data_IF_104746634370
#
_entry.id   IF_104746634370
#
_cell.length_a   1.000
_cell.length_b   1.000
_cell.length_c   1.000
_cell.angle_alpha   90.00
_cell.angle_beta   90.00
_cell.angle_gamma   90.00
#
_symmetry.space_group_name_H-M   'P 1'
#
loop_
_entity.id
_entity.type
_entity.pdbx_description
1 polymer ?
#
# COMPACT_ATOMS: atom_id res chain seq x y z
N UNK A 1 79.78 -62.75 -12.10
CA UNK A 1 79.28 -61.38 -11.66
C UNK A 1 77.80 -61.88 -11.88
N UNK A 2 76.80 -62.36 -11.05
CA UNK A 2 75.44 -61.88 -11.23
C UNK A 2 74.71 -60.93 -10.63
N UNK A 3 74.74 -59.92 -10.72
CA UNK A 3 73.94 -58.78 -10.34
C UNK A 3 72.49 -59.19 -10.00
N UNK A 4 72.54 -59.66 -8.88
CA UNK A 4 70.37 -59.23 -8.79
C UNK A 4 70.06 -57.59 -8.65
N UNK A 5 68.54 -57.65 -9.14
CA UNK A 5 68.34 -56.53 -9.17
C UNK A 5 66.96 -56.44 -7.88
N UNK A 6 66.86 -55.69 -7.46
CA UNK A 6 65.65 -55.90 -6.47
C UNK A 6 64.36 -55.33 -6.62
N UNK A 7 63.43 -56.30 -6.51
CA UNK A 7 62.15 -56.49 -6.89
C UNK A 7 61.39 -54.91 -6.38
N UNK A 8 61.35 -54.32 -7.04
CA UNK A 8 60.14 -52.83 -6.98
C UNK A 8 58.89 -53.17 -6.38
N UNK A 9 58.79 -53.08 -5.39
CA UNK A 9 57.20 -53.57 -4.85
C UNK A 9 56.84 -52.63 -3.59
N UNK A 10 57.00 -51.67 -3.79
CA UNK A 10 56.72 -49.92 -3.38
C UNK A 10 55.21 -49.71 -3.67
N UNK A 11 54.87 -49.49 -4.98
CA UNK A 11 53.47 -48.65 -6.10
C UNK A 11 52.16 -48.99 -5.36
N UNK A 12 51.99 -50.17 -4.60
CA UNK A 12 50.43 -50.66 -4.15
C UNK A 12 50.29 -50.07 -2.89
N UNK A 13 50.71 -49.94 -1.58
CA UNK A 13 50.40 -49.62 -0.60
C UNK A 13 50.00 -47.98 -0.37
N UNK A 14 51.03 -47.41 -0.92
CA UNK A 14 50.80 -46.08 -0.85
C UNK A 14 49.75 -45.69 -1.56
N UNK A 15 49.14 -45.73 -2.61
CA UNK A 15 47.91 -45.29 -3.34
C UNK A 15 46.96 -45.31 -2.70
N UNK A 16 46.59 -46.51 -1.94
CA UNK A 16 45.10 -47.08 -0.51
C UNK A 16 45.33 -45.60 -0.47
N UNK A 17 46.61 -45.56 0.53
CA UNK A 17 46.55 -44.76 1.33
C UNK A 17 46.76 -42.91 1.20
N UNK A 18 46.92 -43.06 -0.14
CA UNK A 18 46.82 -41.22 -0.76
C UNK A 18 45.41 -41.07 -0.65
N UNK A 19 44.44 -42.43 -1.42
CA UNK A 19 43.49 -42.16 -1.74
C UNK A 19 42.42 -41.55 -0.95
N UNK A 20 42.87 -42.52 0.54
CA UNK A 20 41.79 -42.73 1.70
C UNK A 20 42.06 -41.45 2.16
N UNK A 21 43.50 -40.87 2.39
CA UNK A 21 43.31 -38.82 2.67
C UNK A 21 42.93 -38.01 1.87
N UNK A 22 42.75 -38.50 0.44
CA UNK A 22 41.87 -37.61 -0.51
C UNK A 22 40.29 -37.69 -0.02
N UNK A 23 39.92 -38.70 0.23
CA UNK A 23 38.95 -39.15 0.29
C UNK A 23 38.23 -38.52 1.53
N UNK A 24 39.35 -38.44 2.64
CA UNK A 24 38.49 -37.85 3.87
C UNK A 24 38.51 -36.10 3.63
N UNK A 25 39.76 -35.48 2.94
CA UNK A 25 39.65 -34.40 2.81
C UNK A 25 38.26 -33.76 1.71
N UNK A 26 37.99 -34.50 0.62
CA UNK A 26 36.90 -34.20 0.02
C UNK A 26 35.51 -34.40 1.03
N UNK A 27 35.27 -34.94 1.71
CA UNK A 27 34.01 -35.44 2.56
C UNK A 27 34.08 -34.26 3.88
N UNK A 28 35.44 -33.68 4.28
CA UNK A 28 35.55 -32.71 5.26
C UNK A 28 35.06 -31.53 4.63
N UNK A 29 35.22 -30.93 3.32
CA UNK A 29 34.57 -29.96 2.22
C UNK A 29 33.35 -30.30 1.85
N UNK A 30 33.19 -31.24 1.42
CA UNK A 30 31.53 -31.63 1.45
C UNK A 30 31.17 -31.35 2.63
N UNK A 31 31.27 -32.11 3.64
CA UNK A 31 30.55 -31.82 4.67
C UNK A 31 30.16 -30.23 5.64
N UNK A 32 31.42 -29.43 5.21
CA UNK A 32 31.44 -27.76 5.58
C UNK A 32 30.74 -27.08 4.46
N UNK A 33 30.85 -27.54 3.40
CA UNK A 33 29.51 -26.79 2.56
C UNK A 33 28.28 -27.16 2.45
N UNK A 34 27.98 -28.45 3.12
CA UNK A 34 26.39 -28.87 3.49
C UNK A 34 25.99 -27.83 4.56
N UNK A 35 26.85 -27.90 5.65
CA UNK A 35 26.43 -26.96 6.77
C UNK A 35 26.51 -25.72 6.66
N UNK A 36 27.28 -25.19 6.22
CA UNK A 36 27.01 -23.88 5.41
C UNK A 36 26.06 -23.51 4.59
N UNK A 37 25.68 -24.06 3.85
CA UNK A 37 24.18 -24.13 3.20
C UNK A 37 23.14 -24.41 4.31
N UNK A 38 23.22 -25.33 4.81
CA UNK A 38 21.94 -25.14 5.97
C UNK A 38 22.00 -24.19 6.78
N UNK A 39 23.10 -23.44 7.27
CA UNK A 39 22.53 -22.19 7.87
C UNK A 39 22.29 -21.23 7.38
N UNK A 40 22.70 -20.97 6.07
CA UNK A 40 21.87 -19.67 4.95
C UNK A 40 20.63 -20.27 5.02
N UNK A 41 20.26 -21.50 4.67
CA UNK A 41 19.14 -21.82 4.52
C UNK A 41 17.94 -21.61 5.67
N UNK A 42 18.74 -21.26 7.03
CA UNK A 42 17.76 -20.82 8.28
C UNK A 42 17.98 -19.65 7.94
N UNK A 43 18.41 -18.66 8.37
CA UNK A 43 19.29 -17.41 8.13
C UNK A 43 18.27 -16.56 7.26
N UNK A 44 18.18 -17.31 5.84
CA UNK A 44 17.24 -16.69 4.72
C UNK A 44 15.63 -16.34 5.09
N UNK A 45 15.19 -18.18 6.04
CA UNK A 45 13.82 -18.45 6.45
C UNK A 45 13.63 -17.40 7.64
N UNK A 46 14.52 -16.95 8.40
CA UNK A 46 14.54 -16.10 9.40
C UNK A 46 14.50 -14.40 8.72
N UNK A 47 14.73 -14.15 7.38
CA UNK A 47 14.86 -12.78 6.98
C UNK A 47 13.34 -12.68 5.93
N UNK A 48 13.12 -13.97 5.67
CA UNK A 48 11.62 -14.04 4.82
C UNK A 48 10.77 -13.83 5.84
N UNK A 49 10.57 -14.39 7.19
CA UNK A 49 9.33 -14.49 8.08
C UNK A 49 9.57 -13.13 8.68
N UNK A 50 10.53 -12.19 8.89
CA UNK A 50 10.92 -10.94 9.31
C UNK A 50 10.01 -10.10 8.42
N UNK A 51 10.36 -10.15 6.84
CA UNK A 51 10.03 -9.03 5.89
C UNK A 51 8.32 -9.46 5.81
N UNK A 52 8.02 -10.74 5.34
CA UNK A 52 6.74 -10.87 5.35
C UNK A 52 5.90 -10.58 7.01
N UNK A 53 6.20 -10.77 8.22
CA UNK A 53 5.45 -9.97 9.47
C UNK A 53 5.22 -8.35 9.26
N UNK A 54 6.08 -7.70 8.48
CA UNK A 54 6.55 -6.02 8.69
C UNK A 54 5.81 -5.90 7.23
N UNK A 55 5.70 -6.51 6.44
CA UNK A 55 4.72 -6.48 5.01
C UNK A 55 3.08 -6.69 5.75
N UNK A 56 2.92 -7.52 6.76
CA UNK A 56 1.29 -7.32 7.21
C UNK A 56 1.26 -6.87 8.38
N UNK A 57 2.20 -5.77 8.78
CA UNK A 57 1.82 -4.90 9.66
C UNK A 57 2.08 -3.78 8.60
N UNK A 58 2.42 -3.32 7.64
CA UNK A 58 2.09 -2.18 6.75
C UNK A 58 1.23 -1.91 5.81
N UNK A 59 0.36 -3.66 5.54
CA UNK A 59 -0.82 -3.66 4.84
C UNK A 59 -2.01 -3.55 6.05
N UNK A 60 -1.98 -3.55 6.91
CA UNK A 60 -3.17 -3.28 8.25
C UNK A 60 -2.95 -1.69 8.58
N UNK A 61 -1.93 -1.23 8.54
CA UNK A 61 -1.84 0.47 8.22
C UNK A 61 -2.90 0.91 7.31
N UNK A 62 -2.03 0.25 6.27
CA UNK A 62 -2.78 0.90 4.79
C UNK A 62 -3.99 0.28 4.60
N UNK A 63 -4.60 -0.52 5.38
CA UNK A 63 -6.15 -0.81 5.48
C UNK A 63 -6.64 -0.23 5.80
N UNK A 64 -6.19 0.79 7.10
CA UNK A 64 -7.07 1.84 7.76
C UNK A 64 -7.31 3.03 7.26
N UNK A 65 -6.14 3.47 6.27
CA UNK A 65 -6.20 4.05 6.00
C UNK A 65 -6.99 4.49 4.63
N UNK A 66 -6.44 3.21 3.94
CA UNK A 66 -7.70 3.08 2.40
C UNK A 66 -9.63 2.73 2.94
N UNK A 67 -9.61 2.39 4.18
CA UNK A 67 -11.06 2.61 4.96
C UNK A 67 -11.85 4.12 5.25
N UNK A 68 -11.02 4.84 5.72
CA UNK A 68 -10.68 6.16 6.56
C UNK A 68 -11.23 7.03 5.11
N UNK A 69 -10.59 6.74 3.64
CA UNK A 69 -10.24 7.36 2.54
C UNK A 69 -11.65 7.43 1.79
N UNK A 70 -12.65 5.25 1.66
CA UNK A 70 -13.30 5.17 1.07
C UNK A 70 -14.53 6.16 1.61
N UNK A 71 -14.32 6.02 2.74
CA UNK A 71 -15.42 6.71 3.47
C UNK A 71 -16.02 8.14 3.25
N UNK A 72 -14.70 8.93 2.73
CA UNK A 72 -14.91 10.06 2.45
C UNK A 72 -14.97 10.49 1.22
N UNK A 73 -14.96 9.23 0.16
CA UNK A 73 -15.48 8.99 -1.30
C UNK A 73 -17.08 9.08 -1.45
N UNK A 74 -17.54 8.25 0.11
CA UNK A 74 -18.86 7.58 -0.89
C UNK A 74 -19.41 8.74 0.36
N UNK A 75 -19.06 9.76 1.38
CA UNK A 75 -19.91 10.50 1.50
C UNK A 75 -19.52 12.09 0.33
N UNK A 76 -18.91 12.28 -0.18
CA UNK A 76 -18.52 13.52 -1.42
C UNK A 76 -20.08 12.99 -2.38
N UNK A 77 -20.16 11.63 -2.28
CA UNK A 77 -21.20 11.01 -3.57
C UNK A 77 -22.58 11.46 -3.13
N UNK A 78 -22.78 11.27 -1.90
CA UNK A 78 -23.84 11.27 -1.37
C UNK A 78 -24.22 12.72 -1.24
N UNK A 79 -23.35 13.40 -1.17
CA UNK A 79 -23.43 15.06 -1.03
C UNK A 79 -23.81 15.39 -2.27
N UNK A 80 -23.32 15.17 -3.17
CA UNK A 80 -23.32 15.37 -4.79
C UNK A 80 -25.06 15.54 -5.15
N UNK A 81 -25.53 13.66 -4.54
CA UNK A 81 -26.84 13.13 -4.80
C UNK A 81 -28.02 14.27 -3.89
N UNK A 82 -27.53 14.36 -3.18
CA UNK A 82 -28.82 15.18 -1.99
C UNK A 82 -28.68 16.82 -2.60
N UNK A 83 -27.51 17.13 -3.39
CA UNK A 83 -27.00 18.57 -4.01
C UNK A 83 -28.34 18.47 -4.73
N UNK A 84 -28.36 17.41 -5.48
CA UNK A 84 -29.02 17.24 -6.89
C UNK A 84 -30.94 17.33 -6.46
N UNK A 85 -30.97 16.36 -5.66
CA UNK A 85 -32.26 16.20 -5.00
C UNK A 85 -32.71 17.33 -4.66
N UNK A 86 -32.35 18.75 -4.20
CA UNK A 86 -32.59 19.66 -3.71
C UNK A 86 -32.25 20.52 -4.48
N UNK A 87 -31.89 20.82 -5.70
CA UNK A 87 -31.77 22.49 -6.48
C UNK A 87 -32.54 22.99 -6.30
N UNK A 88 -33.66 22.39 -7.05
CA UNK A 88 -35.16 22.99 -6.73
C UNK A 88 -36.00 23.94 -5.53
N UNK A 89 -34.99 23.25 -4.15
CA UNK A 89 -36.14 23.57 -2.94
C UNK A 89 -35.61 24.68 -2.55
N UNK A 90 -36.13 26.08 -2.38
CA UNK A 90 -35.84 27.58 -1.84
C UNK A 90 -35.72 27.09 -0.37
N UNK A 91 -36.70 26.08 0.15
CA UNK A 91 -36.78 26.65 1.76
C UNK A 91 -35.95 25.54 2.25
N UNK A 92 -34.81 25.22 2.16
CA UNK A 92 -33.92 24.41 2.74
C UNK A 92 -33.20 25.11 3.75
N UNK A 93 -33.15 24.68 5.17
CA UNK A 93 -32.05 25.41 6.38
C UNK A 93 -31.14 25.61 5.74
N UNK A 94 -30.52 26.42 6.09
CA UNK A 94 -28.62 26.77 5.93
C UNK A 94 -28.04 25.98 6.62
N UNK A 95 -28.35 25.49 7.89
CA UNK A 95 -27.40 24.63 8.79
C UNK A 95 -27.55 23.07 7.97
N UNK A 96 -28.82 23.01 7.53
CA UNK A 96 -28.68 21.38 6.46
C UNK A 96 -27.70 21.73 5.58
N UNK A 97 -27.81 23.08 4.79
CA UNK A 97 -26.59 23.00 3.63
C UNK A 97 -25.45 23.01 4.49
N UNK A 98 -24.89 23.60 5.33
CA UNK A 98 -23.74 23.91 6.10
C UNK A 98 -23.13 22.28 6.27
N UNK A 99 -24.07 21.43 6.76
CA UNK A 99 -23.89 20.34 7.22
C UNK A 99 -23.30 19.45 5.84
N UNK A 100 -24.57 19.32 5.44
CA UNK A 100 -24.36 18.88 3.65
C UNK A 100 -23.34 18.66 2.78
N UNK A 101 -22.14 20.33 2.88
CA UNK A 101 -21.37 20.91 1.97
C UNK A 101 -20.12 20.53 3.23
N UNK A 102 -20.05 19.97 4.27
CA UNK A 102 -19.13 19.77 5.24
C UNK A 102 -17.75 18.89 4.26
N UNK A 103 -18.24 17.67 3.97
CA UNK A 103 -17.71 16.19 3.14
C UNK A 103 -16.78 16.84 2.48
N UNK A 104 -17.09 18.06 1.18
CA UNK A 104 -16.24 18.44 0.54
C UNK A 104 -15.58 19.44 0.80
N UNK A 105 -15.24 19.99 1.97
CA UNK A 105 -14.39 20.55 2.54
C UNK A 105 -13.21 19.79 3.37
N UNK A 106 -13.33 18.10 3.43
CA UNK A 106 -12.93 17.38 3.46
C UNK A 106 -11.79 16.45 2.42
N UNK A 107 -10.67 17.12 2.79
CA UNK A 107 -9.95 16.44 1.83
C UNK A 107 -8.30 15.92 2.49
N UNK A 108 -7.60 14.74 1.94
CA UNK A 108 -6.11 14.34 2.59
C UNK A 108 -5.45 13.67 1.66
N UNK A 109 -4.47 13.30 1.87
CA UNK A 109 -3.40 12.57 0.89
C UNK A 109 -3.30 11.49 1.35
N UNK A 110 -3.44 10.32 0.02
CA UNK A 110 -3.00 8.76 0.69
C UNK A 110 -2.02 8.94 0.82
N UNK A 111 -0.92 8.48 1.62
CA UNK A 111 0.04 8.35 1.51
C UNK A 111 0.95 6.37 1.69
N UNK A 112 0.39 5.88 1.24
CA UNK A 112 0.36 4.32 1.35
C UNK A 112 1.51 4.04 2.10
N UNK A 113 1.08 3.25 3.01
CA UNK A 113 2.11 2.45 4.08
C UNK A 113 3.01 1.56 3.70
N UNK A 114 4.30 1.62 3.03
CA UNK A 114 5.08 0.85 2.45
C UNK A 114 7.19 0.43 3.07
N UNK A 115 7.21 1.02 3.85
CA UNK A 115 8.36 0.95 4.30
C UNK A 115 9.19 -0.57 4.35
N UNK A 116 8.31 -1.43 4.98
CA UNK A 116 8.85 -2.82 5.18
C UNK A 116 9.07 -3.16 3.52
N UNK A 117 8.40 -3.21 2.79
CA UNK A 117 8.52 -3.23 1.09
C UNK A 117 9.55 -2.57 0.70
N UNK A 118 9.61 -1.54 1.13
CA UNK A 118 10.46 -0.70 0.47
C UNK A 118 12.35 -0.87 0.38
N UNK A 119 12.37 -0.92 1.96
CA UNK A 119 13.22 -1.72 2.97
C UNK A 119 13.56 -2.84 2.11
N UNK A 120 13.01 -3.86 2.05
CA UNK A 120 13.00 -4.95 1.48
C UNK A 120 13.55 -5.24 -0.04
N UNK A 121 12.73 -4.79 -0.89
CA UNK A 121 13.34 -4.42 -2.53
C UNK A 121 15.04 -4.11 -2.67
N UNK A 122 15.27 -2.53 -1.86
CA UNK A 122 16.79 -2.11 -1.57
C UNK A 122 17.41 -3.37 -1.28
N UNK A 123 17.14 -4.10 -0.30
CA UNK A 123 18.16 -5.33 1.00
C UNK A 123 17.80 -6.78 -0.28
N UNK A 124 17.24 -6.14 -1.54
CA UNK A 124 16.81 -8.12 -2.25
C UNK A 124 15.62 -8.96 -1.67
N UNK A 125 15.16 -8.59 -0.11
CA UNK A 125 14.82 -9.59 0.30
C UNK A 125 13.67 -10.59 -0.24
N UNK A 126 12.99 -9.07 -0.73
CA UNK A 126 11.51 -9.20 -1.49
C UNK A 126 11.81 -10.16 -2.78
N UNK A 127 13.15 -10.61 -3.29
CA UNK A 127 13.46 -11.80 -3.99
C UNK A 127 13.95 -13.10 -3.24
N UNK A 128 13.69 -12.98 -2.02
CA UNK A 128 14.05 -14.31 -1.25
C UNK A 128 12.84 -14.89 -1.00
N UNK A 129 11.63 -14.47 -0.89
CA UNK A 129 10.39 -15.12 -0.40
C UNK A 129 10.04 -16.63 -1.73
N UNK A 130 10.22 -17.35 -1.05
CA UNK A 130 10.06 -18.72 -1.37
C UNK A 130 8.85 -18.91 -2.24
N UNK A 131 7.70 -18.89 -2.03
CA UNK A 131 6.36 -19.12 -2.62
C UNK A 131 6.58 -18.03 -3.73
N UNK A 132 6.39 -18.31 -4.86
CA UNK A 132 6.02 -17.51 -5.59
C UNK A 132 4.81 -16.88 -6.15
N UNK A 133 3.98 -17.76 -5.61
CA UNK A 133 2.44 -16.88 -5.60
C UNK A 133 2.49 -15.73 -5.01
N UNK A 134 2.70 -15.94 -3.46
CA UNK A 134 2.67 -15.04 -2.46
C UNK A 134 4.27 -13.51 -3.00
N UNK A 135 5.19 -14.35 -3.76
CA UNK A 135 5.79 -12.94 -4.22
C UNK A 135 5.76 -11.74 -4.97
N UNK A 136 4.75 -12.51 -5.79
CA UNK A 136 4.04 -12.06 -7.11
C UNK A 136 3.04 -11.28 -6.32
N UNK A 137 1.99 -11.49 -5.39
CA UNK A 137 1.02 -11.39 -5.13
C UNK A 137 1.28 -9.90 -4.03
N UNK A 138 2.68 -9.98 -3.30
CA UNK A 138 3.09 -8.51 -2.78
C UNK A 138 4.15 -7.65 -4.10
N UNK A 139 4.52 -8.16 -4.77
CA UNK A 139 4.86 -7.05 -5.94
C UNK A 139 3.87 -6.45 -6.34
N UNK A 140 2.80 -7.09 -7.07
CA UNK A 140 1.29 -6.32 -7.65
C UNK A 140 0.66 -5.92 -6.81
N UNK A 141 0.82 -6.12 -5.62
CA UNK A 141 0.16 -4.98 -4.90
C UNK A 141 1.07 -3.61 -4.00
N UNK A 142 2.09 -3.78 -3.70
CA UNK A 142 2.90 -2.44 -3.96
C UNK A 142 3.37 -1.54 -5.17
N UNK A 143 3.64 -2.22 -6.30
CA UNK A 143 4.15 -1.82 -7.58
C UNK A 143 2.63 -1.60 -8.61
N UNK A 144 1.96 -2.07 -8.16
CA UNK A 144 0.33 -2.13 -9.21
C UNK A 144 -1.05 -1.33 -8.74
N UNK A 145 -1.55 -2.26 -6.94
CA UNK A 145 -2.26 -1.92 -7.03
C UNK A 145 -2.36 -0.42 -5.91
N UNK A 146 -1.34 -0.28 -5.29
CA UNK A 146 -1.10 0.91 -4.41
C UNK A 146 -0.73 2.35 -5.36
N UNK A 147 -0.28 1.70 -6.09
CA UNK A 147 0.36 3.83 -6.88
C UNK A 147 -1.02 3.93 -8.06
N UNK A 148 -1.35 2.87 -8.10
CA UNK A 148 -3.04 3.62 -8.79
C UNK A 148 -4.42 3.90 -8.11
N UNK A 149 -4.06 3.88 -6.67
CA UNK A 149 -4.52 4.79 -5.41
C UNK A 149 -4.20 6.19 -5.61
N UNK A 150 -2.91 6.13 -5.41
CA UNK A 150 -2.20 7.29 -5.12
C UNK A 150 -2.17 8.30 -6.63
N UNK A 151 -2.40 7.72 -7.64
CA UNK A 151 -2.35 8.42 -9.46
C UNK A 151 -3.81 9.08 -9.33
N UNK A 152 -4.67 8.20 -8.76
CA UNK A 152 -6.09 8.23 -8.87
C UNK A 152 -6.34 9.63 -7.55
N UNK A 153 -5.73 9.73 -6.42
CA UNK A 153 -5.84 11.08 -5.01
C UNK A 153 -5.21 12.09 -5.74
N UNK A 154 -4.25 11.91 -6.84
CA UNK A 154 -3.86 12.99 -7.23
C UNK A 154 -4.89 13.67 -8.44
N UNK A 155 -5.62 13.22 -9.08
CA UNK A 155 -6.97 13.74 -9.65
C UNK A 155 -7.86 14.37 -9.22
N UNK A 156 -8.25 13.52 -8.17
CA UNK A 156 -9.29 13.99 -7.15
C UNK A 156 -8.65 15.13 -6.54
N UNK A 157 -7.40 15.13 -6.12
CA UNK A 157 -7.28 16.68 -4.63
C UNK A 157 -6.92 18.12 -6.02
N UNK A 158 -6.83 17.42 -7.65
CA UNK A 158 -6.75 18.66 -8.31
C UNK A 158 -7.83 19.29 -8.80
N UNK A 159 -9.35 18.28 -8.82
CA UNK A 159 -10.71 19.00 -8.97
C UNK A 159 -11.20 19.31 -7.88
N UNK A 160 -10.87 18.93 -6.73
CA UNK A 160 -11.00 19.05 -5.05
C UNK A 160 -10.89 20.95 -5.05
N UNK A 161 -9.06 20.77 -5.27
CA UNK A 161 -8.87 22.82 -5.62
C UNK A 161 -9.09 23.43 -6.09
N UNK A 162 -10.41 22.94 -7.24
CA UNK A 162 -11.00 23.94 -8.14
C UNK A 162 -12.12 24.01 -7.80
N UNK A 163 -13.11 22.99 -7.10
CA UNK A 163 -14.04 23.35 -6.55
C UNK A 163 -13.83 23.89 -5.36
N UNK A 164 -13.16 24.23 -4.40
CA UNK A 164 -12.55 24.89 -3.04
C UNK A 164 -12.70 25.92 -3.88
N UNK A 165 -11.80 26.64 -4.81
CA UNK A 165 -11.43 28.37 -5.21
C UNK A 165 -13.38 28.58 -5.92
N UNK A 166 -13.76 27.88 -6.12
CA UNK A 166 -15.06 28.19 -6.81
C UNK A 166 -16.47 28.40 -6.16
N UNK A 167 -15.97 27.11 -4.84
CA UNK A 167 -17.31 27.02 -3.79
C UNK A 167 -16.77 28.60 -2.68
N UNK A 168 -15.77 29.32 -3.05
CA UNK A 168 -15.19 30.06 -1.62
C UNK A 168 -16.05 31.62 -2.32
N UNK A 169 -16.55 31.76 -3.35
CA UNK A 169 -17.77 32.68 -3.13
C UNK A 169 -18.97 32.50 -2.84
N UNK A 170 -19.27 31.18 -2.36
CA UNK A 170 -21.01 31.06 -1.92
C UNK A 170 -20.62 30.34 -0.29
N UNK A 171 -19.46 30.24 -0.16
CA UNK A 171 -19.05 29.26 1.23
C UNK A 171 -17.89 29.83 1.75
N UNK A 172 -17.70 29.96 2.99
CA UNK A 172 -16.83 29.76 4.36
C UNK A 172 -16.51 29.05 4.78
N UNK A 173 -15.33 28.59 4.10
CA UNK A 173 -14.37 27.63 4.76
C UNK A 173 -14.15 27.20 6.15
N UNK A 174 -13.73 28.44 6.77
CA UNK A 174 -13.29 28.51 8.16
C UNK A 174 -12.15 28.55 7.89
N UNK A 175 -11.15 28.05 6.77
CA UNK A 175 -9.59 26.61 6.73
C UNK A 175 -9.09 27.17 5.37
N UNK A 176 -7.73 27.71 5.45
CA UNK A 176 -6.71 28.15 4.35
C UNK A 176 -6.41 26.30 3.55
N UNK A 177 -6.37 26.38 2.24
CA UNK A 177 -5.56 25.28 1.78
C UNK A 177 -4.38 25.02 2.22
N UNK A 178 -3.24 25.94 2.91
CA UNK A 178 -2.25 25.85 3.31
C UNK A 178 -2.04 25.64 4.56
N UNK A 179 -2.96 24.99 5.45
CA UNK A 179 -2.74 24.70 6.71
C UNK A 179 -2.71 23.16 6.75
N UNK A 180 -1.62 23.29 7.56
CA UNK A 180 -0.76 21.53 7.51
C UNK A 180 -1.45 20.83 8.45
N UNK A 181 -2.20 18.93 7.47
CA UNK A 181 -2.84 18.13 8.16
C UNK A 181 -4.16 18.83 7.48
N UNK A 182 -4.95 19.00 6.98
CA UNK A 182 -6.52 19.16 6.95
C UNK A 182 -7.61 17.99 7.54
N UNK A 183 -6.57 16.73 8.45
CA UNK A 183 -7.15 16.47 9.11
C UNK A 183 -7.67 17.00 10.94
N UNK A 184 -7.02 17.84 11.33
CA UNK A 184 -6.51 18.81 12.41
C UNK A 184 -8.08 20.12 12.36
N UNK A 185 -7.72 20.58 10.85
CA UNK A 185 -8.58 22.05 10.81
C UNK A 185 -10.31 21.48 10.81
N UNK A 186 -10.18 20.21 10.45
CA UNK A 186 -12.04 19.75 10.72
C UNK A 186 -12.64 19.42 11.90
N UNK A 187 -12.26 19.81 12.66
CA UNK A 187 -13.09 19.09 14.02
C UNK A 187 -14.83 19.11 13.55
N UNK A 188 -15.92 18.58 13.75
CA UNK A 188 -17.30 18.70 13.47
C UNK A 188 -17.81 19.67 13.75
N UNK A 189 -17.39 20.71 14.57
CA UNK A 189 -17.59 22.31 14.83
C UNK A 189 -16.62 23.06 13.83
N UNK A 190 -16.46 22.78 12.98
CA UNK A 190 -16.06 23.83 11.43
C UNK A 190 -17.17 23.56 10.15
N UNK A 191 -18.32 23.85 10.05
CA UNK A 191 -19.49 23.99 9.33
C UNK A 191 -19.25 24.89 8.47
N UNK A 192 -19.41 25.13 7.01
CA UNK A 192 -18.31 25.82 6.04
C UNK A 192 -20.00 27.09 6.33
N UNK A 193 -19.57 28.20 6.36
CA UNK A 193 -20.82 29.14 6.33
C UNK A 193 -21.50 29.49 4.77
N UNK A 194 -22.69 29.63 5.21
CA UNK A 194 -23.63 30.25 3.93
C UNK A 194 -23.32 31.70 3.22
N UNK A 195 -22.88 32.26 2.38
CA UNK A 195 -22.48 33.72 2.00
C UNK A 195 -23.52 34.32 1.24
N UNK A 196 -24.32 33.06 0.62
CA UNK A 196 -25.14 33.51 -0.13
C UNK A 196 -26.64 32.51 0.07
N UNK A 197 -28.10 33.05 -0.31
CA UNK A 197 -29.04 32.36 0.03
C UNK A 197 -28.90 30.61 -1.01
N UNK A 198 -29.76 29.87 -0.87
CA UNK A 198 -29.42 28.26 -1.35
C UNK A 198 -30.21 28.34 -2.69
N UNK A 199 -30.76 29.20 -2.90
CA UNK A 199 -31.65 29.55 -4.10
C UNK A 199 -30.16 29.97 -5.52
N UNK A 200 -29.67 31.26 -5.06
CA UNK A 200 -28.40 31.82 -5.94
C UNK A 200 -26.89 30.67 -6.04
N UNK A 201 -26.78 29.25 -4.61
CA UNK A 201 -26.14 28.80 -5.10
C UNK A 201 -25.85 27.68 -5.78
N UNK A 202 -27.33 27.51 -5.57
CA UNK A 202 -27.92 26.17 -6.70
C UNK A 202 -28.30 26.53 -7.88
N UNK A 203 -28.50 27.51 -8.17
CA UNK A 203 -28.46 28.19 -9.66
C UNK A 203 -27.32 28.91 -10.18
N UNK A 204 -26.23 28.45 -9.59
CA UNK A 204 -24.73 28.75 -10.44
C UNK A 204 -24.29 27.53 -10.92
N UNK A 205 -24.54 27.05 -12.82
CA UNK A 205 -24.42 25.44 -13.06
C UNK A 205 -22.94 25.28 -13.52
N UNK A 206 -22.15 25.98 -12.87
CA UNK A 206 -20.23 26.14 -12.71
C UNK A 206 -20.23 25.33 -11.84
N UNK A 207 -21.05 25.71 -10.38
CA UNK A 207 -20.69 25.69 -8.95
C UNK A 207 -21.11 23.81 -8.64
N UNK A 208 -22.48 23.61 -9.83
CA UNK A 208 -22.84 22.58 -9.51
C UNK A 208 -22.59 21.10 -10.31
N UNK A 209 -21.94 21.85 -11.44
CA UNK A 209 -21.06 21.03 -12.39
C UNK A 209 -19.74 20.42 -11.19
N UNK A 210 -19.06 20.99 -10.69
CA UNK A 210 -17.62 20.55 -9.76
C UNK A 210 -18.38 19.75 -8.38
N UNK A 211 -19.53 20.19 -8.04
CA UNK A 211 -20.42 19.23 -7.01
C UNK A 211 -20.51 17.83 -7.64
N UNK A 212 -20.78 17.86 -9.17
CA UNK A 212 -21.34 16.76 -9.58
C UNK A 212 -20.00 15.75 -9.88
N UNK A 213 -18.99 16.49 -10.45
CA UNK A 213 -17.66 16.31 -10.76
C UNK A 213 -17.00 15.30 -9.58
N UNK A 214 -17.31 16.14 -8.58
CA UNK A 214 -16.72 15.37 -7.18
C UNK A 214 -17.13 14.38 -6.80
N UNK A 215 -18.88 14.04 -6.76
CA UNK A 215 -19.72 13.17 -6.14
C UNK A 215 -19.37 11.78 -7.27
N UNK A 216 -19.03 11.88 -8.30
CA UNK A 216 -18.49 10.83 -8.98
C UNK A 216 -17.45 10.26 -8.87
N UNK A 217 -16.02 11.09 -8.84
CA UNK A 217 -14.92 10.99 -8.43
C UNK A 217 -14.80 10.21 -6.85
N UNK A 218 -15.89 10.72 -6.10
CA UNK A 218 -15.91 10.18 -4.86
C UNK A 218 -16.50 8.46 -4.84
N UNK A 219 -17.74 8.93 -5.84
CA UNK A 219 -17.91 7.46 -5.92
C UNK A 219 -17.09 6.48 -6.38
N UNK A 220 -16.22 7.21 -7.45
CA UNK A 220 -15.48 5.77 -8.29
C UNK A 220 -13.91 5.18 -7.27
N UNK A 221 -13.67 6.76 -6.60
CA UNK A 221 -12.44 6.28 -5.65
C UNK A 221 -12.66 5.16 -4.39
N UNK A 222 -14.08 5.64 -4.54
CA UNK A 222 -14.51 4.29 -2.89
C UNK A 222 -14.90 2.64 -3.52
N UNK A 223 -14.93 2.69 -4.93
CA UNK A 223 -15.21 1.57 -5.54
C UNK A 223 -13.65 1.56 -6.13
N UNK A 224 -12.59 1.71 -6.63
CA UNK A 224 -11.30 1.80 -6.23
C UNK A 224 -10.69 0.95 -5.05
N UNK A 225 -10.57 1.55 -4.21
CA UNK A 225 -10.46 0.92 -2.94
C UNK A 225 -11.06 -0.07 -1.95
N UNK A 226 -12.31 -0.26 -2.50
CA UNK A 226 -12.91 -1.48 -2.18
C UNK A 226 -12.25 -2.71 -2.16
N UNK A 227 -11.80 -2.64 -3.74
CA UNK A 227 -11.06 -3.47 -4.77
C UNK A 227 -9.72 -3.64 -4.24
N UNK A 228 -9.06 -2.67 -4.08
CA UNK A 228 -7.77 -2.89 -3.65
C UNK A 228 -7.76 -3.13 -2.11
N UNK A 229 -8.49 -3.00 -1.09
CA UNK A 229 -8.74 -3.10 0.25
C UNK A 229 -8.80 -5.18 0.05
N UNK A 230 -9.86 -5.08 -0.83
CA UNK A 230 -9.84 -6.71 -1.14
C UNK A 230 -8.05 -7.57 -1.84
N UNK A 231 -7.92 -6.88 -2.01
CA UNK A 231 -6.02 -7.39 -2.60
C UNK A 231 -5.45 -7.44 -0.98
N UNK A 232 -5.73 -6.41 -0.38
CA UNK A 232 -4.85 -6.33 1.00
C UNK A 232 -5.30 -7.43 1.17
N UNK A 233 -6.51 -7.46 1.77
CA UNK A 233 -6.81 -8.60 2.92
C UNK A 233 -6.95 -9.87 1.89
N UNK A 234 -6.89 -10.48 1.09
CA UNK A 234 -6.57 -11.64 0.49
C UNK A 234 -4.81 -11.39 0.64
N UNK A 235 -3.61 -10.92 0.32
CA UNK A 235 -2.80 -10.60 0.27
C UNK A 235 -2.20 -10.66 2.01
N UNK A 236 -2.64 -10.26 2.99
CA UNK A 236 -2.78 -10.50 4.45
C UNK A 236 -2.88 -12.23 4.57
N UNK A 237 -4.23 -12.40 4.54
CA UNK A 237 -4.65 -13.86 4.43
C UNK A 237 -3.31 -15.16 4.29
N UNK A 238 -2.98 -14.86 3.06
CA UNK A 238 -1.92 -15.47 2.18
C UNK A 238 -0.68 -15.60 3.17
N UNK A 239 0.12 -14.39 3.56
CA UNK A 239 1.16 -13.84 4.60
C UNK A 239 1.06 -14.48 5.93
N UNK A 240 -0.26 -14.45 6.47
CA UNK A 240 -0.02 -15.64 7.53
C UNK A 240 -0.37 -17.16 7.74
N UNK A 241 -0.83 -17.29 6.33
CA UNK A 241 -1.00 -18.59 5.98
C UNK A 241 0.39 -19.56 5.77
N UNK A 242 1.35 -18.43 5.19
CA UNK A 242 2.94 -18.71 5.02
C UNK A 242 3.19 -19.14 6.18
N UNK A 243 3.08 -17.98 7.49
CA UNK A 243 3.65 -17.74 8.69
C UNK A 243 3.33 -19.00 9.30
N UNK A 244 2.30 -19.54 9.39
CA UNK A 244 1.98 -20.49 10.46
C UNK A 244 1.94 -22.05 9.76
N UNK A 245 2.36 -22.16 8.84
CA UNK A 245 2.92 -23.02 8.18
C UNK A 245 4.66 -23.44 8.60
#
# INVERSE_FOLDING_TARGET
>A
MKKALPHMNIARADWFRLGSQFLVIIAGITVSLAADRWRQGIEDRETERTLLSGLEMDLKSDAEELELLANFGRRWDETAQWVNHNENRPDIPKDSISIMFQPFGLTTFYAGTRATYSSGISAGEVSMILEDSLRTAVINYYEVEQPSVIRYFTLVFDNWRKWYNVSARYLNWTILPSDTTMRRAIARTNLPELREPWETISSDATLMGHIDISGMMGGDISNLIDQVMAANQALRKQIRAYLEG
#
